data_IF_077568817849
#
_entry.id   IF_077568817849
#
_cell.length_a   1.000
_cell.length_b   1.000
_cell.length_c   1.000
_cell.angle_alpha   90.00
_cell.angle_beta   90.00
_cell.angle_gamma   90.00
#
_symmetry.space_group_name_H-M   'P 1'
#
loop_
_entity.id
_entity.type
_entity.pdbx_description
1 polymer ?
#
# COMPACT_ATOMS: atom_id res chain seq x y z
N UNK A 1 9.62 0.63 -18.24
CA UNK A 1 10.27 1.78 -18.73
C UNK A 1 8.65 2.43 -18.93
N UNK A 2 7.66 2.10 -19.51
CA UNK A 2 6.73 3.03 -20.64
C UNK A 2 5.61 3.41 -19.52
N UNK A 3 5.25 1.99 -18.62
CA UNK A 3 4.22 2.40 -17.85
C UNK A 3 4.72 3.27 -16.31
N UNK A 4 5.97 2.76 -15.71
CA UNK A 4 6.10 3.72 -14.78
C UNK A 4 6.29 5.26 -15.28
N UNK A 5 6.74 5.65 -16.06
CA UNK A 5 6.59 7.05 -16.76
C UNK A 5 5.61 7.87 -16.96
N UNK A 6 4.27 6.95 -17.47
CA UNK A 6 2.61 7.36 -17.23
C UNK A 6 2.09 7.47 -16.03
N UNK A 7 2.66 6.44 -15.26
CA UNK A 7 2.09 6.80 -13.49
C UNK A 7 2.87 7.59 -13.07
N UNK A 8 4.13 8.27 -13.51
CA UNK A 8 4.67 9.04 -12.91
C UNK A 8 4.10 10.73 -13.21
N UNK A 9 3.26 10.94 -14.77
CA UNK A 9 2.87 11.65 -15.12
C UNK A 9 1.50 12.02 -14.96
N UNK A 10 0.92 11.02 -14.12
CA UNK A 10 -0.46 11.16 -13.56
C UNK A 10 -0.48 11.97 -12.22
N UNK A 11 0.94 11.54 -11.43
CA UNK A 11 0.81 12.01 -9.62
C UNK A 11 1.67 13.24 -9.74
N UNK A 12 2.34 13.89 -11.25
CA UNK A 12 3.13 15.01 -10.77
C UNK A 12 2.62 15.99 -11.78
N UNK A 13 1.25 16.14 -11.81
CA UNK A 13 0.42 17.22 -12.48
C UNK A 13 0.32 18.13 -11.60
N UNK A 14 0.30 18.19 -10.25
CA UNK A 14 0.07 19.05 -9.12
C UNK A 14 0.72 18.76 -8.15
N UNK A 15 2.10 19.66 -8.38
CA UNK A 15 2.80 20.15 -6.52
C UNK A 15 2.52 20.84 -6.18
N UNK A 16 3.09 20.93 -4.96
CA UNK A 16 2.65 21.40 -3.94
C UNK A 16 3.79 22.51 -3.77
N UNK A 17 3.21 24.07 -3.58
CA UNK A 17 4.40 25.41 -3.65
C UNK A 17 4.75 24.97 -1.85
N UNK A 18 5.56 24.94 -1.40
CA UNK A 18 6.06 24.46 -0.02
C UNK A 18 6.78 25.27 0.12
N UNK A 19 7.01 25.78 -0.25
CA UNK A 19 7.63 27.17 0.03
C UNK A 19 6.58 28.37 0.94
N UNK A 20 5.97 28.32 0.09
CA UNK A 20 4.52 29.04 0.77
C UNK A 20 3.55 28.26 1.47
N UNK A 21 3.64 27.49 2.01
CA UNK A 21 3.10 26.06 2.81
C UNK A 21 4.09 26.50 4.16
N UNK A 22 5.36 26.52 3.83
CA UNK A 22 6.05 26.32 4.97
C UNK A 22 5.48 27.98 6.16
N UNK A 23 6.10 29.28 4.92
CA UNK A 23 5.28 30.14 5.29
C UNK A 23 4.36 30.42 6.25
N UNK A 24 3.35 29.24 5.76
CA UNK A 24 2.13 30.10 6.65
C UNK A 24 1.93 29.00 7.52
N UNK A 25 2.71 28.22 8.09
CA UNK A 25 3.21 27.21 8.57
C UNK A 25 2.48 25.96 8.87
N UNK A 26 2.21 25.75 7.38
CA UNK A 26 1.51 24.49 7.68
C UNK A 26 -0.21 24.24 7.36
N UNK A 27 -0.61 25.29 7.69
CA UNK A 27 -1.68 25.43 7.86
C UNK A 27 -2.46 24.81 7.36
N UNK A 28 -2.80 25.05 6.31
CA UNK A 28 -3.37 24.53 5.00
C UNK A 28 -2.88 22.67 5.31
N UNK A 29 -2.22 21.74 5.52
CA UNK A 29 -2.15 20.37 6.13
C UNK A 29 -2.64 20.22 7.14
N UNK A 30 -2.70 21.10 8.15
CA UNK A 30 -2.55 21.01 9.76
C UNK A 30 -4.43 20.70 9.37
N UNK A 31 -4.96 22.01 9.15
CA UNK A 31 -6.70 21.97 8.35
C UNK A 31 -7.10 20.32 8.00
N UNK A 32 -6.55 20.20 7.05
CA UNK A 32 -6.61 18.93 6.02
C UNK A 32 -6.51 17.94 6.81
N UNK A 33 -5.52 17.60 7.38
CA UNK A 33 -5.21 16.38 8.29
C UNK A 33 -6.42 16.61 9.40
N UNK A 34 -6.40 17.41 9.97
CA UNK A 34 -7.35 17.51 11.47
C UNK A 34 -8.97 16.72 10.88
N UNK A 35 -9.41 17.60 9.68
CA UNK A 35 -10.22 17.37 9.24
C UNK A 35 -10.77 16.25 9.18
N UNK A 36 -9.69 15.01 8.42
CA UNK A 36 -9.98 13.88 8.08
C UNK A 36 -10.21 13.18 9.26
N UNK A 37 -8.91 13.21 9.96
CA UNK A 37 -8.71 12.52 11.47
C UNK A 37 -10.06 12.57 12.41
N UNK A 38 -11.13 13.72 11.95
CA UNK A 38 -12.02 13.53 13.19
C UNK A 38 -13.20 13.15 12.49
N UNK A 39 -13.35 12.31 11.07
CA UNK A 39 -14.02 11.63 10.73
C UNK A 39 -13.71 9.91 10.09
N UNK A 40 -12.25 9.81 10.42
CA UNK A 40 -11.99 8.52 10.57
C UNK A 40 -10.57 7.85 11.07
N UNK A 41 -10.77 6.82 12.17
CA UNK A 41 -9.45 6.46 12.72
C UNK A 41 -8.29 6.72 12.43
N UNK A 42 -8.21 6.25 11.59
CA UNK A 42 -6.50 6.30 10.39
C UNK A 42 -6.92 6.91 9.34
N UNK A 43 -5.88 7.85 8.85
CA UNK A 43 -5.75 8.37 7.18
C UNK A 43 -4.19 7.59 6.74
N UNK A 44 -4.89 7.24 5.46
CA UNK A 44 -3.53 6.60 4.91
C UNK A 44 -2.79 8.50 4.08
N UNK A 45 -1.54 8.65 4.14
CA UNK A 45 -1.01 9.32 3.22
C UNK A 45 -0.42 8.85 2.10
N UNK A 46 -0.82 8.79 0.79
CA UNK A 46 -0.08 8.20 -0.53
C UNK A 46 0.79 8.48 -0.65
N UNK A 47 1.82 8.07 -1.65
CA UNK A 47 2.98 8.71 -1.90
C UNK A 47 3.84 9.93 -0.72
N UNK A 48 3.79 8.85 0.19
CA UNK A 48 4.67 9.31 1.18
C UNK A 48 5.95 9.76 0.64
N UNK A 49 6.96 9.12 -0.08
CA UNK A 49 8.43 9.89 0.21
C UNK A 49 8.38 11.18 -0.75
N UNK A 50 6.66 11.66 -1.35
CA UNK A 50 6.94 12.87 -1.95
C UNK A 50 6.82 13.88 -1.11
N UNK A 51 7.23 13.80 0.33
CA UNK A 51 7.49 15.06 1.11
C UNK A 51 9.04 14.60 1.35
N UNK A 52 9.52 14.12 0.99
CA UNK A 52 10.98 13.73 0.86
C UNK A 52 11.98 14.19 -0.20
N UNK A 53 11.30 13.62 -1.46
CA UNK A 53 11.65 14.08 -2.77
C UNK A 53 10.51 13.98 -3.93
N UNK A 54 9.84 14.74 -4.89
CA UNK A 54 9.51 14.13 -5.77
C UNK A 54 10.20 15.06 -7.61
N UNK A 55 9.75 14.05 -8.55
CA UNK A 55 9.90 14.41 -9.70
C UNK A 55 9.36 15.80 -10.11
N UNK A 56 9.88 16.85 -10.45
CA UNK A 56 9.16 18.15 -10.59
C UNK A 56 9.19 18.45 -12.33
N UNK A 57 8.35 18.37 -13.40
CA UNK A 57 8.46 18.71 -14.54
C UNK A 57 7.54 19.43 -14.67
N UNK A 58 8.66 20.85 -15.67
CA UNK A 58 8.32 22.24 -16.28
C UNK A 58 6.55 21.64 -17.20
N UNK A 59 5.59 22.57 -16.66
CA UNK A 59 4.58 22.98 -17.60
C UNK A 59 4.80 22.90 -18.92
N UNK A 60 3.84 21.36 -19.54
CA UNK A 60 3.83 21.75 -21.15
C UNK A 60 4.98 20.70 -21.25
N UNK A 61 6.08 20.16 -20.74
CA UNK A 61 7.33 19.53 -20.82
C UNK A 61 6.64 17.84 -20.68
N UNK A 62 7.82 17.16 -21.62
CA UNK A 62 7.97 15.92 -21.52
C UNK A 62 8.15 15.21 -20.19
N UNK A 63 8.04 14.32 -19.71
CA UNK A 63 8.57 13.67 -18.83
C UNK A 63 10.18 13.54 -18.17
N UNK A 64 10.79 13.45 -19.57
CA UNK A 64 11.76 13.45 -19.08
C UNK A 64 12.78 14.74 -18.84
N UNK A 65 12.43 15.87 -19.21
CA UNK A 65 12.41 17.21 -18.72
C UNK A 65 12.30 18.06 -17.34
N UNK A 66 12.11 16.85 -16.72
CA UNK A 66 12.21 16.87 -15.17
C UNK A 66 13.38 16.75 -14.68
N UNK A 67 13.27 17.31 -12.95
CA UNK A 67 14.03 17.20 -12.16
C UNK A 67 13.88 17.14 -10.97
N UNK A 68 14.41 16.46 -9.98
CA UNK A 68 14.62 15.96 -8.87
C UNK A 68 14.07 17.60 -7.85
N UNK A 69 13.15 17.56 -7.17
CA UNK A 69 13.31 18.67 -6.24
C UNK A 69 13.14 18.14 -4.96
N UNK A 70 13.69 18.79 -3.78
CA UNK A 70 13.55 18.24 -2.00
C UNK A 70 12.49 18.84 -1.72
N UNK A 71 11.47 17.70 -0.91
CA UNK A 71 10.33 18.06 -0.32
C UNK A 71 10.90 18.89 1.30
N UNK A 72 9.66 19.46 2.08
CA UNK A 72 9.49 19.86 3.03
C UNK A 72 10.13 19.30 4.34
N UNK A 73 10.12 18.06 4.15
CA UNK A 73 9.72 16.67 5.21
C UNK A 73 10.60 17.36 6.64
N UNK A 74 11.86 17.79 6.62
CA UNK A 74 12.89 18.64 7.83
C UNK A 74 12.21 19.40 8.73
N UNK A 75 10.76 20.17 8.16
CA UNK A 75 9.95 20.89 8.64
C UNK A 75 8.70 21.12 8.96
N UNK A 76 8.16 19.89 7.87
CA UNK A 76 6.88 20.01 7.82
C UNK A 76 6.71 18.82 9.01
N UNK A 77 7.34 17.52 9.12
CA UNK A 77 7.32 17.12 10.51
C UNK A 77 6.87 17.47 11.74
N UNK A 78 8.44 18.15 12.09
CA UNK A 78 8.61 19.31 13.46
C UNK A 78 7.21 19.57 13.19
N UNK A 79 6.68 20.55 12.47
CA UNK A 79 5.74 21.85 12.98
C UNK A 79 4.09 21.16 12.91
N UNK A 80 3.71 20.35 11.70
CA UNK A 80 2.54 19.86 12.18
C UNK A 80 2.13 18.75 12.72
N UNK A 81 3.73 17.82 13.60
CA UNK A 81 3.10 16.87 14.80
C UNK A 81 2.76 17.74 16.15
N UNK A 82 3.08 18.88 16.23
CA UNK A 82 2.81 19.46 17.18
C UNK A 82 0.87 19.74 17.24
N UNK A 83 0.32 19.56 16.19
CA UNK A 83 -1.16 19.76 16.33
C UNK A 83 -2.10 18.74 15.67
N UNK A 84 -1.08 17.42 15.12
CA UNK A 84 -1.61 15.93 14.38
C UNK A 84 -1.09 14.89 15.35
N UNK A 85 -1.68 13.99 15.28
CA UNK A 85 -2.07 12.82 16.17
C UNK A 85 -1.17 12.02 15.41
N UNK A 86 0.34 11.87 14.57
CA UNK A 86 0.68 10.72 13.81
C UNK A 86 0.92 9.51 13.51
N UNK A 87 0.48 8.88 15.34
CA UNK A 87 -0.22 7.78 15.89
C UNK A 87 -1.60 6.94 14.86
N UNK A 88 -2.08 7.98 13.87
CA UNK A 88 -3.18 8.21 13.59
C UNK A 88 -3.20 8.19 12.29
N UNK A 89 -1.79 8.30 11.18
CA UNK A 89 -1.43 8.32 9.82
C UNK A 89 -0.86 6.59 9.82
N UNK A 90 -0.91 6.78 8.60
CA UNK A 90 -0.13 5.29 7.92
C UNK A 90 0.12 5.89 6.83
N UNK A 91 1.33 5.48 6.11
CA UNK A 91 2.56 5.89 5.24
C UNK A 91 2.45 4.78 3.80
N UNK A 92 2.38 5.62 2.70
CA UNK A 92 2.23 4.69 1.52
C UNK A 92 3.72 4.82 1.44
N UNK A 93 4.68 4.00 1.65
CA UNK A 93 5.90 3.75 1.32
C UNK A 93 6.68 2.71 0.63
N UNK A 94 5.76 2.43 -0.35
CA UNK A 94 6.14 1.71 -1.40
C UNK A 94 7.47 2.14 -2.07
N UNK A 95 7.85 1.29 -3.17
CA UNK A 95 9.36 1.50 -3.97
C UNK A 95 10.68 1.54 -3.14
N UNK A 96 11.20 3.18 -3.62
CA UNK A 96 12.69 3.10 -3.41
C UNK A 96 12.75 4.43 -2.03
N UNK A 97 12.91 3.55 -0.50
CA UNK A 97 12.49 3.86 0.77
C UNK A 97 14.01 5.11 0.68
N UNK A 98 14.14 5.79 0.70
CA UNK A 98 14.97 7.11 1.20
C UNK A 98 15.66 6.39 3.15
N UNK A 99 16.59 6.94 3.49
CA UNK A 99 16.76 6.61 4.87
C UNK A 99 16.17 7.71 6.01
N UNK A 100 15.94 9.03 5.12
CA UNK A 100 15.21 10.00 5.89
C UNK A 100 13.40 9.54 6.18
N UNK A 101 13.04 8.71 5.24
CA UNK A 101 11.91 8.26 5.39
C UNK A 101 11.98 7.25 6.22
N UNK A 102 12.26 6.29 6.66
CA UNK A 102 12.70 5.26 7.49
C UNK A 102 12.41 6.21 8.90
N UNK A 103 13.86 6.85 8.89
CA UNK A 103 14.06 7.77 10.33
C UNK A 103 12.47 8.44 10.47
N UNK A 104 12.01 9.15 9.66
CA UNK A 104 10.50 10.20 10.24
C UNK A 104 9.39 8.82 10.26
N UNK A 105 9.59 7.75 9.67
CA UNK A 105 8.76 6.96 10.02
C UNK A 105 8.57 6.11 11.27
N UNK A 106 9.89 5.92 11.91
CA UNK A 106 10.71 5.30 13.07
C UNK A 106 10.32 6.82 13.91
N UNK A 107 10.78 7.76 14.01
CA UNK A 107 10.91 8.79 15.13
C UNK A 107 9.30 9.47 15.48
N UNK A 108 8.86 9.01 14.46
CA UNK A 108 7.17 9.33 14.76
C UNK A 108 5.82 8.51 14.69
N UNK A 109 6.55 7.09 14.45
CA UNK A 109 5.97 5.71 15.06
C UNK A 109 4.79 5.27 14.24
N UNK A 110 4.66 6.23 12.69
CA UNK A 110 4.21 6.25 11.48
C UNK A 110 4.25 4.89 10.76
N UNK A 111 3.10 3.90 11.39
CA UNK A 111 3.40 2.82 10.15
C UNK A 111 3.10 3.11 9.02
N UNK A 112 4.44 2.13 8.47
CA UNK A 112 4.32 2.26 6.89
C UNK A 112 3.61 0.69 6.11
N UNK A 113 3.64 0.77 5.11
CA UNK A 113 3.14 -0.57 4.39
C UNK A 113 3.62 -1.72 3.97
N UNK A 114 3.02 -2.74 3.84
CA UNK A 114 3.31 -4.04 2.64
C UNK A 114 2.69 -4.71 2.06
N UNK A 115 3.25 -4.69 0.79
CA UNK A 115 1.95 -5.39 -0.68
C UNK A 115 2.39 -6.45 -0.52
N UNK A 116 2.06 -8.06 -0.19
CA UNK A 116 2.72 -9.27 -0.51
C UNK A 116 3.13 -10.05 -1.71
N UNK A 117 2.18 -9.32 -2.84
CA UNK A 117 2.22 -9.14 -3.92
C UNK A 117 3.54 -8.49 -4.50
N UNK A 118 4.16 -7.39 -4.00
CA UNK A 118 5.08 -6.60 -4.33
C UNK A 118 6.43 -7.46 -3.44
N UNK A 119 6.15 -8.15 -2.53
CA UNK A 119 7.34 -8.66 -1.71
C UNK A 119 7.76 -9.96 -1.85
N UNK A 120 7.07 -11.12 -2.73
CA UNK A 120 8.02 -11.99 -2.93
C UNK A 120 8.26 -11.73 -4.21
N UNK A 121 9.55 -12.24 -4.20
CA UNK A 121 10.61 -12.46 -4.79
C UNK A 121 10.21 -12.63 -6.41
N UNK A 122 11.08 -12.04 -7.37
CA UNK A 122 10.91 -12.36 -8.76
C UNK A 122 12.31 -12.79 -9.70
N UNK A 123 13.41 -12.61 -8.65
CA UNK A 123 14.85 -13.12 -8.82
C UNK A 123 15.06 -14.19 -7.50
N UNK A 124 16.46 -14.91 -8.01
CA UNK A 124 16.89 -15.47 -6.63
C UNK A 124 17.94 -15.02 -5.77
N UNK A 125 17.81 -13.36 -6.59
CA UNK A 125 19.49 -12.89 -5.84
C UNK A 125 18.52 -11.50 -4.09
N UNK A 126 17.46 -11.78 -4.37
CA UNK A 126 17.00 -10.90 -3.18
C UNK A 126 16.66 -11.94 -1.83
N UNK A 127 17.16 -11.83 -0.72
CA UNK A 127 16.92 -12.00 0.71
C UNK A 127 14.99 -11.65 0.18
N UNK A 128 14.87 -13.17 0.88
CA UNK A 128 13.42 -13.41 1.13
C UNK A 128 13.18 -13.11 2.14
N UNK A 129 12.29 -12.45 2.85
CA UNK A 129 11.37 -11.93 4.20
C UNK A 129 10.18 -12.74 4.10
N UNK A 130 9.77 -13.56 4.94
CA UNK A 130 8.56 -14.22 5.04
C UNK A 130 7.58 -13.18 5.85
N UNK A 131 6.69 -13.23 5.59
CA UNK A 131 5.42 -11.97 5.90
C UNK A 131 5.58 -12.52 7.85
N UNK A 132 6.05 -13.48 8.35
CA UNK A 132 5.98 -13.66 9.68
C UNK A 132 7.07 -12.62 10.02
N UNK A 133 8.21 -12.53 9.55
CA UNK A 133 8.99 -11.71 10.10
C UNK A 133 8.73 -10.16 9.76
N UNK A 134 7.95 -9.78 9.38
CA UNK A 134 7.54 -8.47 9.11
C UNK A 134 7.16 -7.79 10.45
N UNK A 135 7.88 -6.08 10.92
CA UNK A 135 7.76 -5.80 11.60
C UNK A 135 5.99 -5.37 12.59
N UNK A 136 5.86 -4.95 13.42
CA UNK A 136 4.51 -5.06 14.22
C UNK A 136 3.92 -3.64 13.36
N UNK A 137 5.22 -2.36 13.66
CA UNK A 137 4.37 -0.96 13.07
C UNK A 137 4.59 -1.20 11.85
N UNK A 138 3.86 -1.92 11.03
CA UNK A 138 3.50 -2.13 9.31
C UNK A 138 1.69 -1.92 9.43
N UNK A 139 1.23 -1.71 8.15
CA UNK A 139 0.24 -1.95 7.82
C UNK A 139 0.59 -3.11 6.67
N UNK A 140 0.23 -4.33 6.64
CA UNK A 140 -0.34 -5.61 5.67
C UNK A 140 -1.33 -5.60 4.78
N UNK A 141 -0.78 -5.77 3.10
CA UNK A 141 -2.17 -6.05 2.74
C UNK A 141 -1.66 -7.40 1.61
N UNK A 142 -2.73 -7.45 1.26
CA UNK A 142 -2.92 -8.73 0.14
C UNK A 142 -2.55 -8.35 -1.26
N UNK A 143 -2.96 -7.13 -1.49
CA UNK A 143 -2.92 -6.41 -2.67
C UNK A 143 -3.88 -4.94 -2.55
N UNK A 144 -3.69 -4.12 -3.22
CA UNK A 144 -4.07 -2.44 -3.00
C UNK A 144 -5.25 -2.45 -4.29
N UNK A 145 -5.51 -1.28 -4.32
CA UNK A 145 -6.73 -0.64 -5.42
C UNK A 145 -5.92 -0.71 -7.16
N UNK A 146 -4.25 -0.73 -6.82
CA UNK A 146 -3.86 -0.47 -8.08
C UNK A 146 -2.81 -2.08 -8.41
N UNK A 147 -3.13 -2.85 -7.33
CA UNK A 147 -2.84 -4.01 -7.91
C UNK A 147 -4.01 -5.35 -8.79
N UNK A 148 -3.22 -6.39 -9.48
CA UNK A 148 -3.98 -7.22 -9.82
C UNK A 148 -4.82 -7.91 -8.19
N UNK A 149 -6.06 -8.68 -8.88
CA UNK A 149 -6.55 -9.84 -7.56
C UNK A 149 -5.52 -10.57 -7.39
N UNK A 150 -5.65 -11.40 -5.98
CA UNK A 150 -5.07 -12.19 -5.79
C UNK A 150 -4.04 -13.49 -6.78
N UNK A 151 -5.83 -13.94 -7.13
CA UNK A 151 -6.55 -14.92 -8.15
C UNK A 151 -5.70 -14.82 -9.67
N UNK A 152 -5.78 -13.19 -10.26
CA UNK A 152 -5.27 -12.80 -11.25
C UNK A 152 -3.88 -12.86 -11.58
N UNK A 153 -3.00 -12.82 -10.14
CA UNK A 153 -1.66 -12.94 -9.67
C UNK A 153 -1.35 -13.87 -10.12
N UNK A 154 -1.83 -14.61 -9.58
CA UNK A 154 -1.50 -16.83 -9.18
C UNK A 154 -1.28 -16.61 -10.26
N UNK A 155 -1.96 -16.14 -11.54
CA UNK A 155 -2.04 -16.63 -12.54
C UNK A 155 -1.12 -15.88 -14.01
N UNK A 156 -0.52 -14.92 -13.30
CA UNK A 156 -0.30 -14.22 -14.31
C UNK A 156 1.63 -13.58 -13.97
N UNK A 157 2.05 -14.12 -12.87
CA UNK A 157 3.36 -14.40 -11.92
C UNK A 157 4.24 -15.85 -12.43
N UNK A 158 5.58 -14.91 -13.07
CA UNK A 158 6.51 -15.86 -13.12
C UNK A 158 6.49 -17.27 -12.40
N UNK A 159 7.36 -18.42 -12.78
CA UNK A 159 8.14 -19.67 -11.92
C UNK A 159 8.51 -19.30 -10.69
N UNK A 160 9.25 -18.31 -10.59
CA UNK A 160 9.97 -18.07 -9.50
C UNK A 160 9.45 -17.74 -8.40
N UNK A 161 8.60 -16.77 -8.79
CA UNK A 161 7.69 -16.08 -7.96
C UNK A 161 6.69 -17.21 -6.96
N UNK A 162 5.91 -18.20 -8.22
CA UNK A 162 5.14 -19.52 -7.83
C UNK A 162 5.58 -20.20 -6.82
N UNK A 163 7.49 -20.39 -6.99
CA UNK A 163 8.36 -21.41 -6.10
C UNK A 163 8.38 -20.59 -4.68
N UNK A 164 8.51 -18.72 -4.80
CA UNK A 164 8.72 -18.51 -3.53
C UNK A 164 7.33 -18.74 -2.68
N UNK A 165 6.36 -18.11 -3.27
CA UNK A 165 4.89 -18.35 -2.78
C UNK A 165 5.01 -20.05 -2.10
N UNK A 166 4.95 -21.12 -2.58
CA UNK A 166 4.86 -22.00 -2.35
C UNK A 166 5.81 -22.53 -1.21
N UNK A 167 6.89 -21.62 -0.92
CA UNK A 167 7.94 -22.02 0.12
C UNK A 167 7.34 -21.42 1.46
N UNK A 168 6.59 -20.11 1.16
CA UNK A 168 5.96 -19.36 1.91
C UNK A 168 4.87 -20.27 2.49
N UNK A 169 4.09 -20.33 2.01
CA UNK A 169 3.12 -21.60 2.15
C UNK A 169 3.48 -22.95 3.10
N UNK A 170 4.19 -23.41 2.82
CA UNK A 170 5.06 -25.03 3.24
C UNK A 170 5.30 -24.45 5.36
N UNK A 171 5.88 -23.42 5.16
CA UNK A 171 5.74 -22.52 6.54
C UNK A 171 4.97 -22.21 7.17
N UNK A 172 3.90 -21.88 6.42
CA UNK A 172 2.81 -21.47 7.51
C UNK A 172 1.71 -22.72 8.00
N UNK A 173 1.11 -22.31 8.32
CA UNK A 173 0.21 -24.05 9.02
C UNK A 173 -1.29 -23.78 8.25
N UNK A 174 -0.69 -23.50 6.74
CA UNK A 174 -2.00 -23.37 5.72
C UNK A 174 -2.86 -24.47 5.87
N UNK A 175 -4.54 -23.91 6.04
CA UNK A 175 -5.78 -24.38 6.48
C UNK A 175 -6.47 -24.47 5.28
N UNK A 176 -5.88 -23.96 4.25
CA UNK A 176 -7.18 -24.13 3.20
C UNK A 176 -6.80 -24.68 1.60
N UNK A 177 -7.63 -25.37 0.71
CA UNK A 177 -7.33 -26.07 -0.16
C UNK A 177 -7.22 -25.12 -1.35
N UNK A 178 -7.92 -23.33 -1.45
CA UNK A 178 -7.18 -22.52 -1.93
C UNK A 178 -5.95 -22.00 -1.71
N UNK A 179 -5.47 -21.50 -3.05
CA UNK A 179 -4.30 -20.84 -3.04
C UNK A 179 -4.29 -19.56 -3.03
N UNK A 180 -5.44 -18.95 -3.19
CA UNK A 180 -6.23 -17.49 -3.08
C UNK A 180 -6.05 -16.85 -1.14
N UNK A 181 -6.89 -18.01 -0.61
CA UNK A 181 -6.74 -17.95 0.61
C UNK A 181 -5.36 -18.49 1.72
N UNK A 182 -4.75 -19.08 0.86
CA UNK A 182 -3.74 -19.52 1.76
C UNK A 182 -2.57 -17.78 1.47
N UNK A 183 -2.55 -17.46 0.43
CA UNK A 183 -1.91 -16.08 0.29
C UNK A 183 -2.75 -15.00 1.35
N UNK A 184 -4.25 -15.02 1.38
CA UNK A 184 -4.65 -14.16 2.84
C UNK A 184 -4.12 -14.60 3.59
N UNK A 185 -3.64 -16.43 4.38
CA UNK A 185 -3.59 -16.51 5.29
C UNK A 185 -2.05 -15.85 6.11
N UNK A 186 -1.26 -16.01 4.78
CA UNK A 186 0.32 -15.62 5.03
C UNK A 186 0.62 -13.75 5.41
N UNK A 187 -0.39 -13.00 5.12
CA UNK A 187 -0.72 -11.57 5.37
C UNK A 187 -1.45 -11.45 6.58
N UNK A 188 -2.75 -12.51 6.97
CA UNK A 188 -3.03 -12.21 8.44
C UNK A 188 -2.19 -13.09 9.31
N UNK A 189 -1.18 -14.04 9.26
CA UNK A 189 -0.22 -14.61 10.21
C UNK A 189 1.05 -13.36 10.13
N UNK A 190 1.19 -12.61 9.40
CA UNK A 190 2.22 -11.58 9.83
C UNK A 190 2.01 -10.79 11.01
N UNK A 191 3.02 -10.32 12.15
CA UNK A 191 2.68 -9.57 13.01
C UNK A 191 2.54 -7.93 12.77
N UNK A 192 1.99 -7.96 12.13
CA UNK A 192 2.21 -6.26 11.52
C UNK A 192 0.15 -6.09 12.41
N UNK A 193 0.53 -5.00 12.68
CA UNK A 193 -0.87 -4.26 13.95
C UNK A 193 -2.22 -4.34 12.86
N UNK A 194 -2.02 -3.99 11.43
CA UNK A 194 -3.22 -4.28 10.60
C UNK A 194 -2.51 -5.18 9.71
N UNK A 195 -3.65 -6.08 8.91
CA UNK A 195 -3.72 -7.17 7.85
C UNK A 195 -5.06 -6.24 7.37
N UNK A 196 -4.97 -6.09 5.90
CA UNK A 196 -5.83 -6.12 4.95
C UNK A 196 -6.13 -6.20 3.52
N UNK A 197 -6.89 -6.79 3.28
CA UNK A 197 -7.75 -7.78 2.23
C UNK A 197 -8.59 -7.40 1.58
N UNK A 198 -8.54 -7.00 -0.17
CA UNK A 198 -9.81 -6.75 -0.54
C UNK A 198 -10.88 -8.12 -0.97
N UNK A 199 -11.54 -7.16 -0.67
CA UNK A 199 -13.47 -7.89 -0.91
C UNK A 199 -13.21 -8.89 -2.10
N UNK A 200 -12.49 -8.64 -3.29
CA UNK A 200 -12.38 -9.74 -4.70
C UNK A 200 -11.36 -10.37 -4.32
N UNK A 201 -10.23 -10.54 -3.26
CA UNK A 201 -9.88 -11.83 -2.99
C UNK A 201 -10.38 -12.86 -2.09
N UNK A 202 -10.91 -11.75 -0.72
CA UNK A 202 -12.10 -12.71 -0.06
C UNK A 202 -12.88 -13.61 -1.24
N UNK A 203 -13.40 -13.40 -2.55
CA UNK A 203 -14.06 -13.90 -2.66
C UNK A 203 -13.57 -14.84 -4.14
N UNK A 204 -12.50 -14.66 -4.04
CA UNK A 204 -11.80 -15.10 -5.12
C UNK A 204 -11.80 -14.90 -6.61
N UNK A 205 -12.45 -13.61 -6.99
CA UNK A 205 -12.47 -13.15 -8.18
C UNK A 205 -11.22 -12.77 -9.08
N UNK A 206 -11.49 -13.09 -10.17
CA UNK A 206 -10.27 -12.94 -11.15
C UNK A 206 -9.87 -11.53 -11.41
N UNK A 207 -9.49 -11.21 -13.12
CA UNK A 207 -9.09 -10.10 -13.88
C UNK A 207 -10.38 -8.91 -13.90
N UNK A 208 -11.40 -9.94 -14.15
CA UNK A 208 -12.82 -9.27 -14.06
C UNK A 208 -12.96 -8.32 -13.10
N UNK A 209 -12.95 -8.50 -12.10
CA UNK A 209 -12.36 -7.76 -10.79
C UNK A 209 -11.83 -6.80 -10.01
N UNK A 210 -11.01 -6.75 -11.19
CA UNK A 210 -9.71 -5.70 -11.03
C UNK A 210 -9.91 -4.16 -10.67
N UNK A 211 -9.46 -3.28 -9.71
CA UNK A 211 -10.43 -1.75 -9.46
C UNK A 211 -9.63 -1.08 -10.38
N UNK A 212 -8.02 -0.91 -10.42
CA UNK A 212 -7.44 -0.01 -11.04
C UNK A 212 -6.40 -0.70 -12.04
N UNK A 213 -5.99 -0.05 -12.98
CA UNK A 213 -4.54 -0.48 -13.91
C UNK A 213 -4.11 0.66 -14.03
N UNK A 214 -2.69 0.90 -13.01
CA UNK A 214 -2.44 2.11 -13.23
C UNK A 214 -2.03 2.47 -14.90
N UNK A 215 -1.89 3.90 -15.02
CA UNK A 215 -1.17 4.29 -16.30
C UNK A 215 -2.21 3.96 -17.42
N UNK A 216 -3.49 3.40 -16.74
CA UNK A 216 -5.05 3.35 -18.08
C UNK A 216 -5.82 4.56 -17.66
N UNK A 217 -6.77 4.78 -18.59
CA UNK A 217 -7.46 5.47 -18.59
C UNK A 217 -9.04 5.08 -18.49
N UNK A 218 -9.38 3.93 -19.43
CA UNK A 218 -10.63 3.32 -19.39
C UNK A 218 -11.14 1.85 -18.43
N UNK A 219 -12.15 1.78 -17.83
CA UNK A 219 -12.48 0.90 -16.81
C UNK A 219 -12.17 0.76 -15.48
N UNK A 220 -11.36 1.63 -15.42
CA UNK A 220 -11.19 2.06 -13.67
C UNK A 220 -12.05 2.08 -12.78
N UNK A 221 -12.01 2.28 -11.47
CA UNK A 221 -13.16 2.56 -10.39
C UNK A 221 -14.37 1.94 -10.93
N UNK A 222 -14.68 1.20 -11.77
CA UNK A 222 -16.15 0.97 -11.89
C UNK A 222 -16.86 -0.46 -11.27
N UNK A 223 -15.75 -1.29 -11.17
CA UNK A 223 -16.24 -2.66 -10.33
C UNK A 223 -17.17 -2.21 -9.45
N UNK A 224 -17.87 -3.07 -9.06
CA UNK A 224 -18.90 -2.73 -7.57
C UNK A 224 -19.32 -4.67 -6.91
N UNK A 225 -19.76 -4.60 -5.99
CA UNK A 225 -20.13 -5.94 -5.54
C UNK A 225 -21.85 -6.17 -5.68
N UNK A 226 -22.00 -6.92 -6.66
CA UNK A 226 -23.82 -6.74 -7.03
C UNK A 226 -24.64 -6.99 -6.00
N UNK A 227 -24.37 -8.19 -5.41
CA UNK A 227 -24.89 -8.38 -4.16
C UNK A 227 -24.36 -8.90 -3.01
N UNK A 228 -24.84 -8.18 -1.92
CA UNK A 228 -24.30 -8.52 -0.04
C UNK A 228 -24.55 -9.87 0.15
N UNK A 229 -24.86 -10.99 -0.35
CA UNK A 229 -25.62 -12.07 0.52
C UNK A 229 -24.26 -13.36 -0.36
N UNK A 230 -23.65 -12.40 -1.30
CA UNK A 230 -22.52 -13.60 -1.37
C UNK A 230 -21.43 -13.80 -0.50
N UNK A 231 -21.48 -12.75 0.86
CA UNK A 231 -20.66 -12.80 2.04
C UNK A 231 -20.96 -13.33 2.57
N UNK A 232 -22.22 -14.01 2.99
CA UNK A 232 -22.59 -15.12 3.48
C UNK A 232 -21.40 -16.64 3.22
N UNK A 233 -21.11 -16.95 1.66
CA UNK A 233 -20.38 -18.25 1.67
C UNK A 233 -18.97 -17.65 2.33
N UNK A 234 -18.14 -16.83 2.24
CA UNK A 234 -16.60 -16.37 3.04
C UNK A 234 -16.75 -16.33 4.59
N UNK A 235 -17.83 -16.02 5.19
CA UNK A 235 -18.35 -16.30 6.81
C UNK A 235 -17.66 -17.30 7.43
N UNK A 236 -17.85 -18.31 6.88
CA UNK A 236 -17.02 -19.41 7.61
C UNK A 236 -15.41 -19.35 7.98
N UNK A 237 -14.75 -19.64 6.68
CA UNK A 237 -13.74 -19.24 6.30
C UNK A 237 -13.02 -18.00 6.89
N UNK A 238 -13.80 -17.18 6.73
CA UNK A 238 -13.04 -15.94 7.51
C UNK A 238 -13.41 -15.90 9.10
N UNK A 239 -14.08 -16.35 9.84
CA UNK A 239 -14.06 -16.80 10.85
C UNK A 239 -13.35 -17.35 11.46
N UNK A 240 -12.62 -18.76 10.78
CA UNK A 240 -11.69 -19.46 10.90
C UNK A 240 -10.20 -18.75 10.87
N UNK A 241 -10.56 -17.72 9.55
CA UNK A 241 -9.26 -17.23 9.77
C UNK A 241 -8.55 -16.29 11.20
N UNK A 242 -9.85 -15.35 11.46
CA UNK A 242 -9.58 -14.61 12.50
C UNK A 242 -9.03 -15.11 13.58
N UNK A 243 -9.73 -16.26 14.05
CA UNK A 243 -9.64 -17.20 15.27
C UNK A 243 -7.96 -17.51 15.43
N UNK A 244 -7.88 -18.21 13.96
CA UNK A 244 -6.50 -18.83 13.83
C UNK A 244 -5.22 -17.36 14.16
N UNK A 245 -5.62 -16.24 13.36
CA UNK A 245 -4.43 -15.41 13.31
C UNK A 245 -4.61 -14.76 14.43
N UNK A 246 -5.96 -15.37 15.48
CA UNK A 246 -6.33 -13.88 16.96
C UNK A 246 -6.42 -12.78 16.42
N UNK A 247 -6.74 -12.29 15.21
CA UNK A 247 -7.61 -11.05 14.71
C UNK A 247 -8.66 -10.77 14.94
N UNK A 248 -9.73 -11.01 16.27
CA UNK A 248 -11.11 -10.84 16.17
C UNK A 248 -11.34 -9.89 17.00
#
# INVERSE_FOLDING_TARGET
HERSRRQRQMCIRDSYKWDNHKEEGYKYWIEKLDYNLNNYDYLRIDHFVGFFQFWAIPENEPALNGHWRTGPWKTFFDVVSKSIDFNKLLAEDLGVVLQETADVLSNFNIPGMKVLQQRVPNDNKHNEIHPKEWNFNIVAYTGTHDSPTIKQWLNEVDDIQIEFFNKYKESSSSLYESDVWNFISLVWESPCQLAVTTIQDLLELGKEARFNIPGTKEKNWVWRLEDLDILKNIKKDLKKLNKYTDRA
#
